data_IF_656418242705
#
_entry.id   IF_656418242705
#
_cell.length_a   1.000
_cell.length_b   1.000
_cell.length_c   1.000
_cell.angle_alpha   90.00
_cell.angle_beta   90.00
_cell.angle_gamma   90.00
#
_symmetry.space_group_name_H-M   'P 1'
#
loop_
_entity.id
_entity.type
_entity.pdbx_description
1 polymer ?
#
# COMPACT_ATOMS: atom_id res chain seq x y z
N UNK A 1 -19.19 -4.15 -3.86
CA UNK A 1 -18.40 -3.06 -4.04
C UNK A 1 -18.65 -2.25 -3.11
N UNK A 2 -17.92 -1.71 -2.31
CA UNK A 2 -17.94 -0.89 -0.65
C UNK A 2 -18.03 0.63 -1.35
N UNK A 3 -18.43 1.65 -1.01
CA UNK A 3 -18.00 3.03 -1.72
C UNK A 3 -16.29 3.39 -1.25
N UNK A 4 -16.18 4.32 -2.21
CA UNK A 4 -14.56 4.66 -3.01
C UNK A 4 -14.14 5.29 -1.15
N UNK A 5 -14.84 5.53 -0.30
CA UNK A 5 -14.31 5.82 1.16
C UNK A 5 -14.00 4.54 2.40
N UNK A 6 -15.02 3.29 1.58
CA UNK A 6 -14.66 2.07 2.44
C UNK A 6 -13.12 1.29 2.19
N UNK A 7 -13.52 1.47 0.77
CA UNK A 7 -11.83 1.16 0.36
C UNK A 7 -10.54 2.02 0.31
N UNK A 8 -10.82 3.40 0.77
CA UNK A 8 -10.03 4.15 1.07
C UNK A 8 -9.41 4.08 2.75
N UNK A 9 -10.37 3.52 3.09
CA UNK A 9 -10.75 2.74 4.80
C UNK A 9 -9.87 1.40 5.35
N UNK A 10 -9.94 0.78 3.95
CA UNK A 10 -9.01 -0.83 3.59
C UNK A 10 -8.15 -0.79 3.29
N UNK A 11 -7.57 0.70 2.49
CA UNK A 11 -5.90 0.38 2.00
C UNK A 11 -5.54 1.26 2.79
N UNK A 12 -5.94 2.17 3.79
CA UNK A 12 -5.12 2.54 5.29
C UNK A 12 -5.00 1.60 6.21
N UNK A 13 -6.22 0.50 6.55
CA UNK A 13 -5.37 -0.54 7.51
C UNK A 13 -4.55 -1.41 6.89
N UNK A 14 -4.40 -2.04 5.62
CA UNK A 14 -3.42 -2.96 4.66
C UNK A 14 -2.07 -1.65 4.54
N UNK A 15 -2.29 -0.76 4.57
CA UNK A 15 -0.86 0.17 4.79
C UNK A 15 -0.09 0.03 5.90
N UNK A 16 -1.06 0.05 7.08
CA UNK A 16 -0.47 0.09 8.65
C UNK A 16 0.70 -0.28 9.24
N UNK A 17 1.70 -1.79 8.11
CA UNK A 17 2.72 -2.75 8.39
C UNK A 17 3.77 -1.59 8.27
N UNK A 18 3.26 -0.83 7.44
CA UNK A 18 4.75 0.18 6.76
C UNK A 18 5.22 0.96 7.75
N UNK A 19 4.96 1.22 8.55
CA UNK A 19 4.85 1.51 9.93
C UNK A 19 6.33 1.12 10.85
N UNK A 20 6.42 -0.39 10.88
CA UNK A 20 7.47 -1.06 10.97
C UNK A 20 8.53 -0.95 10.04
N UNK A 21 8.49 -0.95 8.54
CA UNK A 21 9.44 -0.90 7.69
C UNK A 21 10.20 0.03 7.50
N UNK A 22 9.72 1.65 7.46
CA UNK A 22 10.04 2.49 6.47
C UNK A 22 10.64 3.73 7.32
N UNK A 23 9.91 3.68 8.79
CA UNK A 23 10.24 4.76 9.19
C UNK A 23 9.31 6.02 9.15
N UNK A 24 9.04 6.82 10.02
CA UNK A 24 8.02 7.84 9.38
C UNK A 24 7.45 8.69 7.90
N UNK A 25 8.64 9.11 7.44
CA UNK A 25 8.14 9.67 6.59
C UNK A 25 8.35 8.51 5.11
N UNK A 26 8.59 7.84 5.23
CA UNK A 26 8.49 6.33 4.25
C UNK A 26 7.23 5.72 4.44
N UNK A 27 6.87 5.93 5.67
CA UNK A 27 5.83 5.15 5.99
C UNK A 27 4.00 5.66 5.68
N UNK A 28 4.68 7.20 6.00
CA UNK A 28 3.76 8.53 5.22
C UNK A 28 3.21 8.11 3.68
N UNK A 29 4.77 8.40 2.81
CA UNK A 29 4.83 8.10 1.77
C UNK A 29 4.29 6.42 0.87
N UNK A 30 4.22 5.88 2.04
CA UNK A 30 4.02 4.39 1.49
C UNK A 30 2.19 4.62 2.13
N UNK A 31 1.72 4.92 2.81
CA UNK A 31 0.41 4.78 3.01
C UNK A 31 -0.74 6.12 2.01
N UNK A 32 0.42 6.69 1.58
CA UNK A 32 -0.26 8.28 0.43
C UNK A 32 -0.17 7.47 -1.18
N UNK A 33 0.58 6.43 -1.33
CA UNK A 33 1.05 5.99 -2.55
C UNK A 33 -0.03 4.66 -2.58
N UNK A 34 -0.07 3.62 -1.27
CA UNK A 34 -1.24 2.60 -1.25
C UNK A 34 -2.43 3.14 -1.62
N UNK A 35 -2.87 4.17 -0.64
CA UNK A 35 -4.27 5.12 -1.19
C UNK A 35 -4.66 5.56 -2.57
N UNK A 36 -3.94 6.18 -3.01
CA UNK A 36 -3.54 6.51 -4.54
C UNK A 36 -4.03 4.80 -5.24
N UNK A 37 -3.25 4.37 -5.25
CA UNK A 37 -3.35 3.09 -5.95
C UNK A 37 -4.64 2.01 -5.30
N UNK A 38 -5.22 1.88 -4.28
CA UNK A 38 -6.17 0.94 -3.89
C UNK A 38 -7.46 1.23 -4.89
N UNK A 39 -7.98 2.05 -5.85
CA UNK A 39 -9.37 2.18 -7.25
C UNK A 39 -8.55 1.58 -8.12
N UNK A 40 -6.86 1.32 -8.64
CA UNK A 40 -6.59 0.57 -9.73
C UNK A 40 -7.06 -0.34 -9.85
N UNK A 41 -7.51 -1.28 -9.53
CA UNK A 41 -8.34 -2.61 -9.85
C UNK A 41 -9.91 -1.72 -10.47
N UNK A 42 -10.63 -1.25 -10.21
CA UNK A 42 -11.80 -0.03 -10.65
C UNK A 42 -11.57 0.62 -11.93
N UNK A 43 -10.62 0.54 -12.60
CA UNK A 43 -9.92 1.37 -13.71
C UNK A 43 -10.60 0.79 -14.81
N UNK A 44 -11.01 -0.83 -14.50
CA UNK A 44 -11.85 -1.88 -15.66
C UNK A 44 -13.09 -1.18 -15.87
N UNK A 45 -13.97 -0.47 -15.01
CA UNK A 45 -14.69 0.59 -14.94
C UNK A 45 -14.60 1.10 -16.46
N UNK A 46 -13.16 2.43 -16.69
CA UNK A 46 -13.58 2.85 -17.77
C UNK A 46 -13.32 2.01 -18.70
N UNK A 47 -12.00 1.33 -18.31
CA UNK A 47 -11.49 0.09 -19.68
C UNK A 47 -12.25 -0.75 -20.60
N UNK A 48 -13.51 -1.26 -19.91
CA UNK A 48 -15.09 -1.50 -20.48
C UNK A 48 -15.41 -0.96 -21.51
N UNK A 49 -15.29 0.22 -21.70
CA UNK A 49 -15.83 1.27 -22.80
C UNK A 49 -15.37 1.31 -23.86
N UNK A 50 -13.99 0.84 -23.61
CA UNK A 50 -12.89 1.01 -24.94
C UNK A 50 -12.27 -0.83 -25.54
N UNK A 51 -12.47 -1.45 -24.27
CA UNK A 51 -11.23 -2.64 -24.39
C UNK A 51 -12.84 -4.18 -23.88
N UNK A 52 -12.56 -5.54 -24.21
CA UNK A 52 -13.12 -6.46 -23.37
C UNK A 52 -12.42 -6.67 -22.41
N UNK A 53 -12.80 -6.01 -21.86
CA UNK A 53 -12.15 -6.12 -19.74
C UNK A 53 -13.85 -5.72 -19.16
N UNK A 54 -14.09 -7.14 -18.50
CA UNK A 54 -15.10 -7.16 -17.31
C UNK A 54 -14.82 -6.56 -16.06
N UNK A 55 -15.80 -5.90 -15.42
CA UNK A 55 -15.50 -5.68 -14.31
C UNK A 55 -16.09 -6.54 -13.50
N UNK A 56 -14.90 -6.81 -12.48
CA UNK A 56 -14.86 -7.71 -11.24
C UNK A 56 -13.99 -9.08 -11.88
N UNK A 57 -13.53 -9.03 -13.23
CA UNK A 57 -12.89 -9.92 -14.01
C UNK A 57 -11.64 -10.25 -13.46
N UNK A 58 -10.73 -10.13 -14.49
CA UNK A 58 -9.11 -10.39 -14.21
C UNK A 58 -8.48 -9.16 -13.35
N UNK A 59 -8.52 -8.54 -13.66
CA UNK A 59 -8.48 -7.01 -12.31
C UNK A 59 -8.36 -7.20 -11.51
N UNK A 60 -9.39 -7.83 -11.14
CA UNK A 60 -9.79 -8.01 -9.60
C UNK A 60 -9.26 -9.41 -8.95
N UNK A 61 -8.36 -10.25 -9.66
CA UNK A 61 -7.58 -11.21 -9.18
C UNK A 61 -6.30 -11.08 -8.26
N UNK A 62 -6.01 -11.96 -7.36
CA UNK A 62 -4.85 -11.70 -6.44
C UNK A 62 -3.79 -12.11 -7.65
N UNK A 63 -4.10 -13.03 -8.47
CA UNK A 63 -2.63 -12.99 -9.44
C UNK A 63 -2.34 -11.86 -10.67
N UNK A 64 -3.37 -11.11 -11.19
CA UNK A 64 -3.40 -10.26 -12.15
C UNK A 64 -2.48 -8.68 -11.10
N UNK A 65 -3.34 -8.59 -9.43
CA UNK A 65 -2.73 -7.48 -8.78
C UNK A 65 -1.41 -7.89 -8.90
N UNK A 66 -0.73 -8.70 -7.93
CA UNK A 66 0.48 -9.23 -8.20
C UNK A 66 1.91 -9.54 -9.21
N UNK A 67 1.06 -9.46 -10.10
CA UNK A 67 2.32 -9.92 -11.93
C UNK A 67 2.27 -8.18 -12.28
N UNK A 68 0.92 -7.50 -12.48
CA UNK A 68 1.07 -6.04 -12.62
C UNK A 68 1.78 -5.39 -11.65
N UNK A 69 1.68 -5.68 -10.37
CA UNK A 69 2.82 -4.98 -9.34
C UNK A 69 3.93 -4.93 -9.32
N UNK A 70 4.79 -6.20 -9.69
CA UNK A 70 6.03 -6.42 -10.12
C UNK A 70 6.65 -5.89 -10.87
N UNK A 71 5.77 -6.12 -12.26
CA UNK A 71 6.05 -5.11 -13.60
C UNK A 71 6.32 -3.81 -13.12
N UNK A 72 4.99 -2.66 -12.71
CA UNK A 72 5.16 -1.74 -12.31
C UNK A 72 6.57 -1.32 -11.56
N UNK A 73 6.84 -2.24 -10.52
CA UNK A 73 7.51 -1.79 -9.78
C UNK A 73 9.13 -2.32 -10.28
N UNK A 74 9.61 -3.19 -11.48
CA UNK A 74 10.21 -3.37 -12.16
C UNK A 74 10.83 -1.76 -12.71
N UNK A 75 9.64 -1.51 -13.76
CA UNK A 75 9.89 -0.17 -14.08
C UNK A 75 9.84 0.98 -12.98
N UNK A 76 9.49 1.10 -12.35
CA UNK A 76 9.71 1.85 -11.16
C UNK A 76 11.17 2.28 -11.26
N UNK A 77 12.09 0.99 -10.36
CA UNK A 77 13.24 0.76 -10.17
C UNK A 77 14.03 1.27 -11.36
N UNK A 78 13.82 1.04 -12.60
CA UNK A 78 14.51 1.54 -13.70
C UNK A 78 14.73 2.79 -14.23
N UNK A 79 13.46 3.47 -14.12
CA UNK A 79 13.50 4.75 -14.61
C UNK A 79 13.62 5.90 -13.74
N UNK A 80 13.13 5.30 -12.62
CA UNK A 80 12.43 7.03 -11.81
C UNK A 80 13.77 6.72 -10.35
N UNK A 81 14.81 5.93 -9.78
CA UNK A 81 15.49 5.66 -9.23
C UNK A 81 16.57 6.63 -8.97
N UNK A 82 17.04 6.90 -10.54
CA UNK A 82 17.92 8.10 -10.83
C UNK A 82 17.43 9.33 -10.44
N UNK A 83 16.67 9.57 -11.06
CA UNK A 83 15.46 10.33 -11.22
C UNK A 83 14.90 11.09 -9.78
N UNK A 84 14.66 10.47 -8.79
CA UNK A 84 14.48 10.92 -7.45
C UNK A 84 16.30 10.71 -6.85
N UNK A 85 16.75 9.96 -6.72
CA UNK A 85 18.31 10.68 -6.31
C UNK A 85 19.03 11.89 -7.09
N UNK A 86 18.86 12.24 -8.17
CA UNK A 86 19.62 13.47 -8.60
C UNK A 86 18.54 14.60 -8.75
N UNK A 87 17.06 14.58 -7.83
CA UNK A 87 16.13 15.71 -7.38
C UNK A 87 16.53 15.61 -6.01
N UNK A 88 16.75 14.72 -5.62
CA UNK A 88 16.90 15.20 -3.71
C UNK A 88 15.48 15.20 -2.76
N UNK A 89 14.42 14.56 -3.91
CA UNK A 89 12.97 15.22 -3.43
C UNK A 89 13.03 14.47 -2.24
N UNK A 90 13.34 13.30 -1.91
CA UNK A 90 13.40 12.22 -1.14
C UNK A 90 14.52 12.96 -0.05
N UNK A 91 14.35 13.60 1.14
CA UNK A 91 15.15 13.83 1.77
C UNK A 91 16.03 12.83 2.58
N UNK A 92 16.00 11.54 2.10
CA UNK A 92 17.25 10.59 2.35
C UNK A 92 18.92 10.89 1.80
N UNK A 93 19.92 9.88 1.68
CA UNK A 93 20.77 9.51 1.51
C UNK A 93 20.65 8.76 -0.14
N UNK A 94 21.35 8.13 -0.35
CA UNK A 94 20.62 7.64 -1.96
C UNK A 94 20.09 6.34 -1.44
N UNK A 95 19.22 6.47 -2.49
CA UNK A 95 18.13 5.15 -2.35
C UNK A 95 18.63 4.23 -3.34
N UNK A 96 18.78 3.28 -3.18
CA UNK A 96 18.91 1.78 -3.72
C UNK A 96 17.44 1.80 -4.58
N UNK A 97 17.48 0.89 -6.37
CA UNK A 97 16.91 0.84 -6.73
C UNK A 97 15.95 -0.38 -6.22
N UNK A 98 16.74 -1.00 -5.58
CA UNK A 98 15.79 -2.65 -4.77
C UNK A 98 14.62 -1.57 -4.06
N UNK A 99 15.23 -0.56 -3.47
CA UNK A 99 14.24 0.02 -2.37
C UNK A 99 12.88 0.89 -3.20
N UNK A 100 13.50 0.91 -4.49
CA UNK A 100 12.52 1.39 -5.30
C UNK A 100 11.20 0.19 -5.63
N UNK A 101 11.87 -0.77 -6.41
CA UNK A 101 11.25 -1.70 -6.31
C UNK A 101 10.50 -2.38 -5.63
N UNK A 102 11.11 -2.25 -4.17
CA UNK A 102 10.49 -3.08 -3.28
C UNK A 102 9.17 -1.95 -2.81
N UNK A 103 9.41 -1.02 -2.34
CA UNK A 103 8.38 -0.05 -2.45
C UNK A 103 7.04 0.51 -3.45
N UNK A 104 7.44 -0.20 -4.75
CA UNK A 104 6.33 0.70 -5.36
C UNK A 104 5.57 -0.93 -5.62
N UNK A 105 6.54 -1.86 -5.50
CA UNK A 105 5.37 -3.21 -6.11
C UNK A 105 4.54 -3.64 -4.35
N UNK A 106 5.69 -3.45 -3.29
CA UNK A 106 4.46 -3.84 -2.01
C UNK A 106 3.36 -2.61 -2.28
N UNK A 107 3.81 -1.48 -2.36
CA UNK A 107 2.21 -0.39 -2.19
C UNK A 107 0.99 -0.80 -3.41
N UNK A 108 1.62 -1.31 -4.54
CA UNK A 108 0.37 -1.28 -5.61
C UNK A 108 -0.12 -2.81 -5.23
N UNK A 109 0.70 -3.75 -4.20
CA UNK A 109 0.21 -4.96 -4.08
C UNK A 109 -1.08 -4.59 -2.67
N UNK A 110 -0.34 -3.89 -2.08
CA UNK A 110 -1.36 -3.54 -0.50
C UNK A 110 -2.48 -2.75 -0.71
N UNK A 111 -2.18 -1.86 -2.07
CA UNK A 111 -3.25 -1.07 -2.66
C UNK A 111 -4.60 -1.95 -3.15
N UNK A 112 -3.89 -2.48 -4.14
CA UNK A 112 -4.97 -3.76 -5.08
C UNK A 112 -5.82 -4.41 -3.76
N UNK A 113 -4.69 -5.42 -3.07
CA UNK A 113 -5.23 -6.08 -2.18
C UNK A 113 -6.54 -5.88 -1.27
N UNK A 114 -6.12 -4.95 -0.77
CA UNK A 114 -7.20 -3.98 -0.03
C UNK A 114 -8.50 -3.90 -0.62
N UNK A 115 -8.42 -3.48 -2.01
CA UNK A 115 -9.43 -3.54 -2.45
C UNK A 115 -10.55 -4.52 -3.14
N UNK A 116 -9.39 -5.75 -3.20
CA UNK A 116 -9.97 -7.03 -3.48
C UNK A 116 -10.40 -7.37 -2.62
N UNK A 117 -9.94 -7.11 -1.13
CA UNK A 117 -10.35 -7.76 0.06
C UNK A 117 -11.93 -7.11 0.29
N UNK A 118 -11.78 -5.63 0.09
CA UNK A 118 -13.16 -4.86 0.65
C UNK A 118 -14.35 -5.39 -0.49
N UNK A 119 -13.74 -5.45 -1.89
CA UNK A 119 -14.78 -6.11 -2.53
C UNK A 119 -15.59 -7.22 -1.77
N UNK A 120 -14.87 -8.08 -1.82
CA UNK A 120 -15.17 -9.74 -1.14
C UNK A 120 -16.03 -9.65 0.52
N UNK A 121 -15.60 -8.38 1.41
CA UNK A 121 -16.41 -8.66 2.09
C UNK A 121 -17.92 -7.95 1.86
N UNK A 122 -17.87 -7.07 0.69
CA UNK A 122 -19.30 -6.63 0.32
C UNK A 122 -20.33 -7.27 -0.55
N UNK A 123 -19.88 -8.51 -0.94
CA UNK A 123 -20.91 -9.55 -1.43
C UNK A 123 -21.32 -10.12 -0.94
N UNK A 124 -22.77 -9.96 -0.96
CA UNK A 124 -23.56 -10.15 -2.82
C UNK A 124 -24.08 -9.14 -2.51
N UNK A 125 -24.44 -7.64 -1.73
CA UNK A 125 -25.45 -7.17 -1.61
C UNK A 125 -26.28 -6.27 -2.83
N UNK A 126 -24.31 -5.72 -3.64
CA UNK A 126 -25.29 -5.19 -4.72
C UNK A 126 -23.93 -5.08 -5.98
N UNK A 127 -23.02 -5.70 -5.74
CA UNK A 127 -22.12 -6.19 -6.95
C UNK A 127 -22.22 -7.64 -7.41
N UNK A 128 -21.36 -7.73 -8.59
CA UNK A 128 -21.27 -9.35 -9.43
C UNK A 128 -20.29 -9.86 -8.12
N UNK A 129 -20.20 -11.24 -7.90
CA UNK A 129 -19.42 -12.31 -6.60
C UNK A 129 -18.26 -12.49 -7.73
N UNK A 130 -17.29 -12.15 -6.76
CA UNK A 130 -15.76 -12.25 -7.11
C UNK A 130 -15.20 -13.26 -7.22
N UNK A 131 -14.05 -13.57 -8.20
CA UNK A 131 -13.27 -14.75 -8.10
C UNK A 131 -11.97 -14.43 -7.83
N UNK A 132 -11.31 -13.81 -7.22
CA UNK A 132 -10.23 -13.36 -6.85
C UNK A 132 -8.67 -14.30 -7.05
N UNK A 133 -9.08 -15.70 -6.98
CA UNK A 133 -8.10 -16.88 -7.00
C UNK A 133 -8.13 -17.10 -8.56
N UNK A 134 -8.86 -17.27 -9.31
CA UNK A 134 -9.26 -17.33 -10.94
C UNK A 134 -7.22 -16.77 -11.05
N UNK A 135 -6.89 -17.83 -11.88
CA UNK A 135 -7.60 -18.97 -12.94
C UNK A 135 -6.97 -20.63 -12.00
N UNK A 136 -6.41 -20.10 -11.16
CA UNK A 136 -6.37 -21.49 -9.86
C UNK A 136 -7.29 -21.81 -9.66
N UNK A 137 -8.59 -21.03 -8.67
CA UNK A 137 -9.44 -21.67 -8.56
C UNK A 137 -10.86 -20.66 -9.15
N UNK A 138 -11.71 -20.81 -10.08
CA UNK A 138 -12.46 -20.37 -10.62
C UNK A 138 -13.95 -19.67 -9.74
N UNK A 139 -14.60 -20.41 -8.79
CA UNK A 139 -15.80 -20.35 -7.88
C UNK A 139 -15.75 -18.79 -7.35
N UNK A 140 -16.84 -18.62 -7.70
CA UNK A 140 -16.86 -17.19 -6.39
C UNK A 140 -17.04 -17.55 -5.05
N UNK A 141 -16.04 -15.91 -4.40
CA UNK A 141 -16.33 -16.18 -2.98
C UNK A 141 -17.14 -15.06 -2.68
N UNK A 142 -18.14 -15.51 -1.37
CA UNK A 142 -18.89 -14.50 -1.41
C UNK A 142 -18.75 -14.29 0.24
N UNK A 143 -18.90 -13.49 0.89
CA UNK A 143 -18.68 -12.99 2.35
C UNK A 143 -19.53 -11.87 2.66
N UNK A 144 -20.57 -11.65 3.33
CA UNK A 144 -21.72 -10.34 3.29
C UNK A 144 -21.32 -10.26 4.45
N UNK A 145 -20.08 -9.06 4.95
CA UNK A 145 -20.30 -8.56 6.09
C UNK A 145 -20.43 -6.93 6.00
N UNK A 146 -19.81 -6.84 5.33
CA UNK A 146 -19.80 -4.88 5.23
C UNK A 146 -21.10 -4.60 4.05
N UNK A 147 -22.07 -4.23 4.60
CA UNK A 147 -23.11 -3.64 4.06
C UNK A 147 -22.29 -2.05 3.07
N UNK A 148 -22.64 -2.15 1.57
CA UNK A 148 -22.25 -1.18 0.87
C UNK A 148 -22.72 0.63 1.51
N UNK A 149 -24.26 0.33 1.32
CA UNK A 149 -24.45 2.16 1.68
C UNK A 149 -24.98 2.13 3.17
N UNK A 150 -23.77 1.83 4.13
CA UNK A 150 -23.79 2.11 5.50
C UNK A 150 -22.83 2.90 5.87
N UNK A 151 -23.23 4.37 6.10
CA UNK A 151 -22.14 5.22 6.69
C UNK A 151 -21.15 4.71 7.70
N UNK A 152 -21.67 3.72 8.68
CA UNK A 152 -20.78 3.05 9.63
C UNK A 152 -19.56 2.29 9.13
N UNK A 153 -19.63 1.63 7.77
CA UNK A 153 -18.95 0.91 7.73
C UNK A 153 -17.87 2.02 6.34
N UNK A 154 -18.65 2.55 5.70
CA UNK A 154 -17.44 3.53 4.67
C UNK A 154 -17.00 4.79 5.90
N UNK A 155 -17.45 5.67 6.99
CA UNK A 155 -17.20 6.89 7.10
C UNK A 155 -16.37 6.59 8.79
N UNK A 156 -16.83 5.03 9.20
CA UNK A 156 -16.37 4.52 10.51
C UNK A 156 -15.25 4.17 10.67
N UNK A 157 -15.14 2.94 9.09
CA UNK A 157 -13.90 2.12 9.27
C UNK A 157 -12.94 3.40 8.49
N UNK A 158 -12.81 4.27 8.05
CA UNK A 158 -12.43 5.50 7.14
C UNK A 158 -11.64 6.26 8.58
N UNK A 159 -12.47 6.52 9.26
CA UNK A 159 -12.18 6.95 10.55
C UNK A 159 -11.24 6.53 11.76
N UNK A 160 -11.49 5.33 11.84
CA UNK A 160 -10.87 4.29 12.64
C UNK A 160 -9.59 4.15 12.38
N UNK A 161 -9.12 3.91 10.85
CA UNK A 161 -7.86 3.47 9.86
C UNK A 161 -6.88 5.33 9.91
N UNK A 162 -7.44 6.67 9.87
CA UNK A 162 -7.02 7.20 10.25
C UNK A 162 -6.62 7.92 11.78
N UNK A 163 -7.47 7.52 12.76
CA UNK A 163 -7.31 7.07 13.88
C UNK A 163 -5.77 6.31 14.38
N UNK A 164 -5.79 5.23 13.75
CA UNK A 164 -4.53 3.91 13.92
C UNK A 164 -3.37 4.76 13.50
N UNK A 165 -3.19 5.49 12.40
CA UNK A 165 -2.07 6.42 11.72
C UNK A 165 -1.65 7.53 12.59
N UNK A 166 -2.65 8.19 12.96
CA UNK A 166 -2.44 8.73 14.02
C UNK A 166 -1.47 8.65 15.36
N UNK A 167 -1.92 7.42 15.63
CA UNK A 167 -1.60 7.11 16.71
C UNK A 167 -0.65 6.15 16.65
N UNK A 168 0.11 5.61 15.39
CA UNK A 168 1.25 4.89 14.77
C UNK A 168 2.43 6.71 14.46
N UNK A 169 2.08 7.42 14.33
CA UNK A 169 2.66 8.52 13.69
C UNK A 169 3.11 9.38 14.71
N UNK A 170 2.74 9.39 16.53
CA UNK A 170 3.06 10.01 17.14
C UNK A 170 3.75 8.63 17.88
N UNK A 171 3.50 7.63 18.03
CA UNK A 171 4.16 6.26 18.89
C UNK A 171 5.19 5.44 17.99
N UNK A 172 5.47 6.26 17.09
CA UNK A 172 6.59 5.87 16.22
C UNK A 172 8.24 5.47 17.43
N UNK A 173 8.30 4.59 17.69
CA UNK A 173 9.52 4.67 18.83
C UNK A 173 10.94 3.53 17.99
N UNK A 174 10.40 2.40 17.08
CA UNK A 174 11.29 1.74 16.56
C UNK A 174 11.20 0.99 14.85
N UNK A 175 11.63 1.55 13.73
CA UNK A 175 11.50 0.79 12.49
C UNK A 175 12.27 0.01 12.44
N UNK A 176 12.06 -1.24 12.29
CA UNK A 176 13.16 -2.34 12.02
C UNK A 176 13.70 -1.54 11.24
N UNK A 177 15.28 -2.58 11.73
CA UNK A 177 16.65 -2.04 11.30
C UNK A 177 16.51 -3.02 9.54
N UNK A 178 16.18 -2.71 8.68
CA UNK A 178 16.15 -3.09 7.02
C UNK A 178 16.60 -2.66 5.91
N UNK A 179 17.21 -3.65 5.24
CA UNK A 179 18.19 -2.97 4.00
C UNK A 179 17.22 -1.88 3.71
N UNK A 180 15.76 -1.39 3.29
CA UNK A 180 14.59 -0.99 2.41
C UNK A 180 14.33 0.48 2.90
N UNK A 181 15.23 0.68 4.41
CA UNK A 181 14.66 2.04 5.05
C UNK A 181 15.35 2.94 3.98
N UNK A 182 14.14 3.89 4.19
CA UNK A 182 14.20 5.42 3.55
C UNK A 182 14.66 6.41 4.35
N UNK A 183 15.43 7.05 4.32
CA UNK A 183 16.03 7.62 5.52
C UNK A 183 17.61 8.15 5.92
N UNK A 184 18.01 9.07 6.36
CA UNK A 184 19.29 8.83 6.77
C UNK A 184 19.42 7.92 8.03
N UNK A 185 20.86 6.86 7.63
CA UNK A 185 21.29 6.61 9.15
C UNK A 185 22.54 7.73 9.63
N UNK A 186 21.79 8.50 10.46
CA UNK A 186 22.88 9.45 11.18
C UNK A 186 23.68 8.54 11.69
N UNK A 187 25.24 8.60 10.83
CA UNK A 187 25.99 8.48 11.21
C UNK A 187 26.96 9.37 12.36
N UNK A 188 26.62 8.70 13.83
CA UNK A 188 27.04 9.02 14.96
C UNK A 188 26.70 8.76 16.13
N UNK A 189 26.45 7.08 16.21
CA UNK A 189 26.78 6.05 17.33
C UNK A 189 27.75 6.23 18.07
N UNK A 190 29.02 7.28 17.94
CA UNK A 190 29.57 7.53 19.02
C UNK A 190 29.31 8.51 20.04
N UNK A 191 29.02 7.36 20.99
CA UNK A 191 29.11 8.42 22.65
C UNK A 191 30.68 8.80 22.50
N UNK A 192 30.90 9.94 22.72
CA UNK A 192 32.01 10.36 22.70
C UNK A 192 32.51 10.26 24.51
N UNK A 193 33.09 9.06 24.80
CA UNK A 193 33.39 8.58 26.08
C UNK A 193 34.92 9.77 26.12
N UNK A 194 34.30 10.92 26.98
CA UNK A 194 35.42 11.67 27.65
C UNK A 194 36.34 11.04 28.67
N UNK A 195 37.26 10.35 27.86
CA UNK A 195 38.35 9.82 28.29
C UNK A 195 39.52 11.11 29.06
N UNK A 196 39.03 11.37 30.30
CA UNK A 196 39.62 12.24 31.13
C UNK A 196 40.98 11.00 31.50
N UNK A 197 41.89 11.65 31.00
CA UNK A 197 43.55 11.54 31.07
C UNK A 197 44.20 13.06 31.42
N UNK A 198 43.93 13.71 32.79
CA UNK A 198 44.88 13.36 33.75
C UNK A 198 46.61 12.97 33.61
N UNK A 199 47.05 13.93 33.55
CA UNK A 199 48.61 14.08 33.72
C UNK A 199 49.91 14.22 32.65
#
# INVERSE_FOLDING_TARGET
MVDVTGHLGMALLFAAPAWMVWGRRGSLAFTGFALVTAMLPDTDLVLQGYLPVTHHGVTHTVLFVVLMSILAGVLAARYLTDWFNATRRIRSSEIAGETVFVFATAGLIVGGLSHLFADVLSAPDIAAPLSPFWPVYSEAIIVDVIYYDSPIWNFGLLAVAVGLHLVLARRERYPLETRYRIGARTETGERQYSGANEE
#
